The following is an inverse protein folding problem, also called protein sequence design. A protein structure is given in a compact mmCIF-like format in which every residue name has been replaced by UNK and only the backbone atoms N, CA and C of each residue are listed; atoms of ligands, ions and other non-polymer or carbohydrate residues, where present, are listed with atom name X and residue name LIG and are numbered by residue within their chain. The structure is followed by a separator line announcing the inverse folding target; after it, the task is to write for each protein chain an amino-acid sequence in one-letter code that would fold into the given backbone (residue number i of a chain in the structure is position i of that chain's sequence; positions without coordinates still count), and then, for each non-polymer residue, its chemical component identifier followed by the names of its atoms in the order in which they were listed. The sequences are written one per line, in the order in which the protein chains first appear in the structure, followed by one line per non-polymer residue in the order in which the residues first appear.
data_IF_506892585682
#
_entry.id   IF_506892585682
#
_cell.length_a   1.000
_cell.length_b   1.000
_cell.length_c   1.000
_cell.angle_alpha   90.00
_cell.angle_beta   90.00
_cell.angle_gamma   90.00
#
_symmetry.space_group_name_H-M   'P 1'
#
loop_
_entity.id
_entity.type
_entity.pdbx_description
1 polymer ?
#
# COMPACT_ATOMS: atom_id res chain seq x y z
N UNK A 1 -10.60 -21.43 0.84
CA UNK A 1 -9.99 -20.62 1.92
C UNK A 1 -10.43 -19.72 2.62
N UNK A 2 -10.89 -18.54 2.16
CA UNK A 2 -12.13 -17.33 3.08
C UNK A 2 -12.97 -17.98 3.65
N UNK A 3 -13.75 -19.44 3.50
CA UNK A 3 -14.76 -19.77 3.99
C UNK A 3 -14.22 -20.58 5.25
N UNK A 4 -12.56 -21.27 5.51
CA UNK A 4 -12.04 -21.77 6.16
C UNK A 4 -11.12 -20.91 7.74
N UNK A 5 -10.94 -20.10 6.94
CA UNK A 5 -10.69 -18.37 8.03
C UNK A 5 -12.01 -18.15 8.84
N UNK A 6 -12.83 -17.96 8.09
CA UNK A 6 -14.08 -17.72 8.94
C UNK A 6 -14.87 -18.58 9.99
N UNK A 7 -14.62 -19.51 9.73
CA UNK A 7 -14.79 -20.98 10.58
C UNK A 7 -14.03 -20.71 11.47
N UNK A 8 -13.17 -20.01 11.73
CA UNK A 8 -11.91 -19.37 12.88
C UNK A 8 -12.13 -18.11 13.63
N UNK A 9 -12.86 -17.75 13.89
CA UNK A 9 -13.34 -16.41 14.37
C UNK A 9 -12.07 -15.97 15.12
N UNK A 10 -10.85 -16.15 15.72
CA UNK A 10 -9.74 -15.68 16.49
C UNK A 10 -9.00 -15.50 15.50
N UNK A 11 -9.12 -16.51 13.69
CA UNK A 11 -7.79 -16.21 13.01
C UNK A 11 -8.29 -14.94 11.96
N UNK A 12 -10.04 -14.55 11.91
CA UNK A 12 -10.11 -13.43 11.13
C UNK A 12 -9.79 -12.47 11.85
N UNK A 13 -10.26 -12.14 13.30
CA UNK A 13 -9.73 -11.04 14.00
C UNK A 13 -8.55 -10.58 13.59
N UNK A 14 -7.74 -11.87 13.71
CA UNK A 14 -6.08 -11.90 13.79
C UNK A 14 -5.80 -11.16 12.76
N UNK A 15 -6.19 -11.57 11.27
CA UNK A 15 -6.14 -11.12 10.10
C UNK A 15 -6.69 -9.73 9.81
N UNK A 16 -8.14 -9.59 10.24
CA UNK A 16 -8.34 -7.82 9.85
C UNK A 16 -7.62 -6.85 11.18
N UNK A 17 -7.13 -7.27 12.75
CA UNK A 17 -6.27 -6.28 13.26
C UNK A 17 -5.04 -6.32 12.50
N UNK A 18 -4.53 -7.07 12.14
CA UNK A 18 -2.72 -7.15 10.92
C UNK A 18 -3.24 -5.96 10.24
N UNK A 19 -4.12 -6.40 8.90
CA UNK A 19 -4.88 -5.60 8.32
C UNK A 19 -4.61 -3.86 9.07
N UNK A 20 -5.43 -3.85 9.95
CA UNK A 20 -5.62 -2.34 10.55
C UNK A 20 -4.22 -1.77 10.82
N UNK A 21 -3.32 -2.52 11.63
CA UNK A 21 -2.09 -2.23 12.33
C UNK A 21 -1.48 -2.03 11.29
N UNK A 22 -1.31 -2.19 9.97
CA UNK A 22 0.02 -2.55 9.45
C UNK A 22 -0.21 -0.85 8.01
N UNK A 23 -1.47 -0.92 7.74
CA UNK A 23 -2.47 0.22 7.78
C UNK A 23 -2.36 1.51 8.23
N UNK A 24 -2.77 1.26 9.53
CA UNK A 24 -2.02 2.90 10.61
C UNK A 24 -0.87 2.71 10.38
N UNK A 25 -0.10 2.26 10.57
CA UNK A 25 1.19 2.14 10.72
C UNK A 25 2.46 3.35 9.52
N UNK A 26 1.66 2.78 8.32
CA UNK A 26 1.99 3.32 7.18
C UNK A 26 1.35 4.81 7.33
N UNK A 27 -0.53 5.04 7.56
CA UNK A 27 -0.77 6.15 7.75
C UNK A 27 0.24 7.40 8.81
N UNK A 28 0.59 6.71 9.61
CA UNK A 28 1.33 7.34 10.44
C UNK A 28 2.76 7.77 9.88
N UNK A 29 3.33 6.72 9.89
CA UNK A 29 5.11 6.94 9.91
C UNK A 29 5.46 7.91 8.09
N UNK A 30 4.57 7.73 7.34
CA UNK A 30 4.80 8.64 5.92
C UNK A 30 4.48 10.02 6.53
N UNK A 31 3.39 10.79 7.08
CA UNK A 31 3.11 12.04 7.38
C UNK A 31 4.46 12.19 8.20
N UNK A 32 4.92 11.23 9.11
CA UNK A 32 6.54 11.46 10.07
C UNK A 32 7.02 11.88 9.18
N UNK A 33 7.98 11.26 8.41
CA UNK A 33 8.96 11.54 7.09
C UNK A 33 8.56 12.52 6.57
N UNK A 34 7.73 13.01 6.14
CA UNK A 34 7.28 14.33 5.11
C UNK A 34 7.59 15.22 6.30
N UNK A 35 7.25 15.29 7.11
CA UNK A 35 7.44 16.53 8.58
C UNK A 35 9.06 16.54 8.82
N UNK A 36 9.64 15.25 9.06
CA UNK A 36 10.74 15.39 9.08
C UNK A 36 11.87 16.00 8.14
N UNK A 37 11.50 15.79 6.70
CA UNK A 37 11.81 16.18 5.28
C UNK A 37 11.33 17.86 5.62
N UNK A 38 10.42 18.06 5.49
CA UNK A 38 10.19 19.64 5.81
C UNK A 38 10.88 20.07 6.87
N UNK A 39 11.15 19.89 8.14
CA UNK A 39 11.88 20.46 9.26
C UNK A 39 13.61 20.59 8.65
N UNK A 40 13.66 19.53 7.85
CA UNK A 40 15.48 19.17 7.42
C UNK A 40 15.71 20.81 6.50
N UNK A 41 14.62 20.77 5.38
CA UNK A 41 14.64 22.24 4.48
C UNK A 41 14.41 23.43 5.33
N UNK A 42 13.50 23.76 5.50
CA UNK A 42 13.21 25.03 6.40
C UNK A 42 14.44 25.38 7.81
N UNK A 43 14.60 24.46 8.58
CA UNK A 43 15.31 24.63 9.79
C UNK A 43 17.20 24.57 9.34
N UNK A 44 17.19 23.72 8.19
CA UNK A 44 18.53 22.96 7.99
C UNK A 44 19.20 23.99 7.00
N UNK A 45 18.45 24.15 5.87
CA UNK A 45 18.77 24.64 4.57
C UNK A 45 18.95 23.16 3.67
N UNK A 46 18.32 22.17 3.61
CA UNK A 46 18.40 20.93 3.23
C UNK A 46 17.45 21.23 1.68
N UNK A 47 18.29 20.66 0.70
CA UNK A 47 17.84 21.29 -0.82
C UNK A 47 16.05 20.62 -0.61
N UNK A 48 15.15 21.13 -1.38
CA UNK A 48 14.20 20.83 -1.46
C UNK A 48 13.52 19.78 -2.29
N UNK A 49 14.36 19.13 -3.02
CA UNK A 49 14.15 17.79 -3.88
C UNK A 49 13.88 16.47 -3.32
N UNK A 50 14.56 16.35 -1.75
CA UNK A 50 14.03 14.99 -1.16
C UNK A 50 12.24 14.95 -0.40
N UNK A 51 12.04 16.22 -0.58
CA UNK A 51 10.50 16.35 0.66
C UNK A 51 9.53 16.73 -0.74
N UNK A 52 10.14 17.23 -1.75
CA UNK A 52 9.10 17.04 -3.32
C UNK A 52 8.83 16.39 -3.80
N UNK A 53 10.10 14.97 -3.88
CA UNK A 53 9.85 13.58 -4.79
C UNK A 53 9.43 13.01 -3.55
N UNK A 54 9.53 13.03 -2.01
CA UNK A 54 8.93 12.04 -1.56
C UNK A 54 7.30 12.33 -1.47
N UNK A 55 6.30 13.73 -1.56
CA UNK A 55 5.10 14.32 -2.07
C UNK A 55 4.44 13.28 -2.73
N UNK A 56 5.80 14.49 -4.39
CA UNK A 56 4.95 13.96 -5.53
C UNK A 56 5.15 12.89 -6.60
N UNK A 57 5.70 12.00 -5.72
CA UNK A 57 6.28 10.71 -6.71
C UNK A 57 4.78 9.78 -6.21
N UNK A 58 4.74 9.36 -4.64
CA UNK A 58 3.71 8.71 -4.36
C UNK A 58 1.79 9.59 -5.01
N UNK A 59 2.26 10.65 -4.66
CA UNK A 59 0.72 11.51 -4.36
C UNK A 59 0.26 11.20 -6.14
N UNK A 60 1.04 11.46 -7.04
CA UNK A 60 0.90 11.46 -8.82
C UNK A 60 0.59 10.19 -9.10
N UNK A 61 1.65 8.98 -9.03
CA UNK A 61 1.14 7.86 -9.12
C UNK A 61 0.26 7.29 -8.59
N UNK A 62 -0.29 7.75 -6.95
CA UNK A 62 -2.13 7.33 -6.53
C UNK A 62 -2.51 7.77 -7.76
N UNK A 63 -2.45 8.93 -7.95
CA UNK A 63 -3.94 9.58 -8.82
C UNK A 63 -3.61 8.62 -10.34
N UNK A 64 -3.26 8.53 -10.68
CA UNK A 64 -2.44 7.67 -11.96
C UNK A 64 -2.80 6.13 -11.74
N UNK A 65 -2.65 5.49 -10.86
CA UNK A 65 -3.17 4.08 -10.43
C UNK A 65 -4.94 3.96 -9.92
N UNK A 66 -5.36 4.87 -9.59
CA UNK A 66 -6.75 5.34 -9.06
C UNK A 66 -7.30 5.47 -10.43
N UNK A 67 -6.66 6.15 -11.23
CA UNK A 67 -7.39 6.74 -12.29
C UNK A 67 -7.64 5.19 -13.22
N UNK A 68 -6.50 4.35 -13.68
CA UNK A 68 -6.24 3.23 -14.33
C UNK A 68 -7.11 2.34 -13.90
N UNK A 69 -7.30 1.63 -12.29
CA UNK A 69 -8.74 1.14 -11.56
C UNK A 69 -9.89 1.49 -12.10
N UNK A 70 -10.10 2.46 -12.14
CA UNK A 70 -11.56 3.16 -12.64
C UNK A 70 -11.87 2.79 -14.05
N UNK A 71 -10.63 2.86 -14.86
CA UNK A 71 -10.67 2.23 -16.29
C UNK A 71 -10.68 1.09 -16.62
N UNK A 72 -10.08 0.29 -15.81
CA UNK A 72 -10.50 -0.99 -15.74
C UNK A 72 -11.72 -1.77 -15.23
N UNK A 73 -12.05 -1.21 -14.10
CA UNK A 73 -12.89 -1.90 -13.61
C UNK A 73 -13.17 -3.19 -13.08
N UNK A 74 -12.22 -3.94 -12.66
CA UNK A 74 -12.20 -5.29 -12.49
C UNK A 74 -12.83 -5.75 -11.35
N UNK A 75 -13.93 -7.12 -11.56
CA UNK A 75 -14.52 -7.47 -10.22
C UNK A 75 -13.60 -7.89 -9.48
N UNK A 76 -13.95 -8.39 -7.84
CA UNK A 76 -13.24 -8.38 -7.08
C UNK A 76 -13.97 -10.15 -6.51
N UNK A 77 -12.70 -10.43 -5.96
CA UNK A 77 -13.25 -12.45 -5.43
C UNK A 77 -14.83 -12.52 -5.11
N UNK A 78 -15.14 -11.65 -4.15
CA UNK A 78 -16.25 -11.92 -3.44
C UNK A 78 -17.39 -11.69 -4.55
N UNK A 79 -17.21 -10.44 -5.50
CA UNK A 79 -17.56 -10.24 -6.36
C UNK A 79 -18.72 -11.85 -7.21
N UNK A 80 -17.34 -12.20 -7.54
CA UNK A 80 -17.57 -13.15 -8.53
C UNK A 80 -17.52 -14.87 -8.10
N UNK A 81 -17.20 -14.97 -6.92
CA UNK A 81 -17.29 -16.09 -6.06
C UNK A 81 -18.44 -16.44 -5.23
N UNK A 82 -19.69 -15.31 -4.92
CA UNK A 82 -20.45 -15.00 -4.26
C UNK A 82 -19.82 -15.05 -2.97
N UNK A 83 -19.22 -14.88 -2.41
CA UNK A 83 -18.42 -15.55 -0.85
C UNK A 83 -18.22 -14.30 -0.30
N UNK A 84 -18.83 -14.04 1.11
CA UNK A 84 -18.42 -12.64 2.03
C UNK A 84 -16.86 -12.59 2.25
N UNK A 85 -16.00 -11.00 1.74
CA UNK A 85 -14.72 -11.46 2.15
C UNK A 85 -14.66 -11.36 3.90
N UNK A 86 -13.21 -11.54 4.64
CA UNK A 86 -13.33 -11.82 5.90
C UNK A 86 -12.91 -10.09 6.30
N UNK A 87 -12.62 -9.48 5.59
CA UNK A 87 -12.43 -7.81 5.95
C UNK A 87 -13.23 -7.71 5.04
N UNK A 88 -14.43 -6.79 5.83
CA UNK A 88 -15.70 -5.84 5.48
C UNK A 88 -15.10 -5.22 4.09
N UNK A 89 -16.11 -5.12 3.35
CA UNK A 89 -15.85 -4.01 1.83
C UNK A 89 -17.46 -4.12 1.04
N UNK A 90 -17.56 -3.00 0.95
CA UNK A 90 -19.31 -2.84 0.60
C UNK A 90 -18.93 -2.46 -0.89
N UNK A 91 -17.86 -2.07 -1.28
CA UNK A 91 -17.22 -1.73 -2.49
C UNK A 91 -17.47 -2.33 -3.99
N UNK A 92 -18.06 -2.38 -4.74
CA UNK A 92 -18.27 -3.06 -6.34
C UNK A 92 -17.35 -2.92 -6.83
N UNK A 93 -16.24 -3.73 -8.03
CA UNK A 93 -15.61 -3.17 -8.95
C UNK A 93 -13.55 -3.07 -8.57
N UNK A 94 -13.15 -2.51 -9.23
CA UNK A 94 -11.92 -1.50 -9.02
C UNK A 94 -11.24 -2.56 -8.11
N UNK A 95 -10.95 -3.83 -8.70
CA UNK A 95 -10.20 -4.69 -8.07
C UNK A 95 -8.70 -4.60 -8.69
N UNK A 96 -8.52 -4.65 -9.83
CA UNK A 96 -7.12 -4.13 -10.08
C UNK A 96 -6.62 -2.74 -10.66
N UNK A 97 -5.35 -3.03 -10.26
CA UNK A 97 -4.36 -3.44 -9.29
C UNK A 97 -5.12 -2.89 -7.62
N UNK A 98 -3.98 -4.02 -6.90
CA UNK A 98 -4.61 -3.61 -5.37
C UNK A 98 -3.93 -1.95 -4.98
N UNK A 99 -4.81 -0.94 -4.93
CA UNK A 99 -4.23 0.29 -4.53
C UNK A 99 -3.32 0.22 -3.07
N UNK A 100 -4.19 -0.84 -1.84
CA UNK A 100 -3.29 -0.50 -0.76
C UNK A 100 -1.86 -1.32 -1.14
N UNK A 101 -2.21 -2.36 -1.87
CA UNK A 101 -0.52 -3.18 -1.81
C UNK A 101 0.33 -1.79 -2.83
N UNK A 102 -0.28 -1.24 -4.02
CA UNK A 102 0.65 -0.25 -4.40
C UNK A 102 1.10 1.14 -3.87
N UNK A 103 0.55 1.31 -2.87
CA UNK A 103 0.40 2.47 -1.62
C UNK A 103 1.46 2.75 -1.01
N UNK A 104 1.57 0.93 -0.33
CA UNK A 104 2.53 1.25 0.82
C UNK A 104 3.58 0.37 -0.06
N UNK A 105 3.85 0.07 -1.08
CA UNK A 105 5.30 -0.54 -2.19
C UNK A 105 6.19 1.20 -2.28
N UNK A 106 5.15 1.91 -3.27
CA UNK A 106 5.62 3.36 -3.82
C UNK A 106 6.20 4.16 -1.97
N UNK A 107 5.13 4.09 -0.90
CA UNK A 107 5.91 4.84 0.15
C UNK A 107 7.38 4.24 0.96
N UNK A 108 7.18 2.38 1.12
CA UNK A 108 8.11 2.20 0.88
C UNK A 108 9.57 2.04 0.13
N UNK A 109 9.44 2.61 -0.97
CA UNK A 109 10.27 3.02 -1.82
C UNK A 109 11.20 4.57 -1.29
N UNK A 110 10.36 5.07 -0.99
CA UNK A 110 10.46 6.39 -0.53
C UNK A 110 11.22 6.08 0.69
N UNK A 111 10.69 5.29 1.77
CA UNK A 111 11.87 5.23 2.91
C UNK A 111 13.07 4.34 2.61
N UNK A 112 12.90 3.81 1.73
CA UNK A 112 14.36 3.15 0.87
C UNK A 112 15.39 4.11 0.87
N UNK A 113 14.71 5.42 0.20
CA UNK A 113 15.48 6.55 0.24
C UNK A 113 15.85 7.69 0.52
N UNK A 114 14.89 8.11 1.04
CA UNK A 114 14.96 9.28 2.01
C UNK A 114 14.86 9.09 3.46
N UNK A 115 14.87 8.46 4.33
CA UNK A 115 14.86 7.80 5.44
C UNK A 115 15.93 7.50 6.35
N UNK A 116 16.09 8.44 7.25
CA UNK A 116 17.35 7.97 7.90
C UNK A 116 18.04 6.90 8.77
N UNK A 117 16.53 6.23 8.95
CA UNK A 117 16.87 4.69 9.51
C UNK A 117 16.78 3.73 8.03
N UNK A 118 18.07 3.30 8.12
CA UNK A 118 18.42 2.08 6.96
C UNK A 118 17.68 0.95 6.96
N UNK A 119 17.15 0.90 8.51
CA UNK A 119 16.05 -0.65 8.11
C UNK A 119 14.63 -0.32 8.33
N UNK A 120 14.22 1.35 7.78
CA UNK A 120 12.69 1.50 7.90
C UNK A 120 12.36 1.25 6.64
N UNK A 121 13.11 1.76 5.40
CA UNK A 121 12.49 0.91 4.20
C UNK A 121 12.08 -0.96 3.96
N UNK A 122 13.38 -1.21 4.23
CA UNK A 122 12.83 -2.98 4.15
C UNK A 122 11.75 -3.68 5.27
N UNK A 123 11.79 -2.83 6.01
CA UNK A 123 10.65 -2.98 7.35
C UNK A 123 9.46 -2.58 6.48
N UNK A 124 9.77 -1.34 5.73
CA UNK A 124 8.19 -1.81 5.04
C UNK A 124 7.97 -2.35 4.19
N UNK A 125 8.53 -2.89 3.15
CA UNK A 125 8.72 -3.49 2.00
C UNK A 125 8.06 -4.61 2.84
N UNK A 126 8.63 -5.61 3.79
CA UNK A 126 8.24 -6.22 3.95
C UNK A 126 6.67 -6.13 5.15
N UNK A 127 6.23 -5.10 5.70
CA UNK A 127 4.86 -4.56 5.79
C UNK A 127 3.66 -4.93 4.51
N UNK A 128 4.37 -4.66 3.35
CA UNK A 128 3.77 -4.34 2.23
C UNK A 128 3.60 -6.32 2.00
N UNK A 129 4.27 -6.86 1.92
CA UNK A 129 4.23 -8.28 1.38
C UNK A 129 3.34 -8.78 2.53
N UNK A 130 3.32 -8.95 3.92
CA UNK A 130 2.74 -9.34 4.73
C UNK A 130 0.70 -8.43 4.37
N UNK A 131 0.84 -7.36 4.20
CA UNK A 131 -0.51 -6.80 3.66
C UNK A 131 -0.94 -7.23 2.21
N UNK A 132 0.16 -7.54 1.44
CA UNK A 132 -0.35 -8.21 0.33
C UNK A 132 -1.04 -9.98 0.36
N UNK A 133 -0.69 -10.34 1.33
CA UNK A 133 -1.19 -11.69 1.48
C UNK A 133 -2.17 -11.91 2.28
N UNK A 134 -2.45 -10.59 3.38
CA UNK A 134 -3.93 -10.49 3.93
C UNK A 134 -4.62 -10.18 3.14
N UNK A 135 -4.59 -9.02 2.14
CA UNK A 135 -5.44 -8.91 1.03
C UNK A 135 -6.06 -9.81 0.15
N UNK A 136 -5.08 -10.96 -0.11
CA UNK A 136 -5.37 -12.57 -0.87
C UNK A 136 -6.46 -13.67 -0.01
N UNK A 137 -5.43 -13.69 1.22
CA UNK A 137 -6.57 -14.07 2.19
C UNK A 137 -7.87 -13.90 2.70
N UNK A 138 -7.77 -12.58 2.63
CA UNK A 138 -9.28 -11.88 3.20
C UNK A 138 -10.12 -11.90 2.02
N UNK A 139 -10.21 -12.42 0.90
CA UNK A 139 -10.87 -12.74 -0.35
C UNK A 139 -11.10 -10.94 -0.97
N UNK A 140 -10.52 -10.59 -0.50
CA UNK A 140 -10.61 -8.63 -1.20
C UNK A 140 -10.04 -8.32 -2.54
N UNK A 141 -9.01 -9.27 -3.32
CA UNK A 141 -8.01 -8.95 -3.60
C UNK A 141 -7.54 -10.18 -4.79
N UNK A 142 -7.49 -10.52 -5.98
CA UNK A 142 -7.09 -11.63 -6.79
C UNK A 142 -5.48 -11.81 -6.33
N UNK A 143 -4.49 -12.81 -6.35
CA UNK A 143 -2.96 -12.62 -6.20
C UNK A 143 -2.58 -11.36 -7.17
N UNK A 144 -3.33 -11.38 -8.38
CA UNK A 144 -2.69 -10.27 -9.64
C UNK A 144 -2.77 -9.47 -9.14
N UNK A 145 -3.85 -8.94 -8.82
CA UNK A 145 -4.23 -7.50 -8.23
C UNK A 145 -3.13 -6.92 -7.36
N UNK A 146 -2.72 -7.71 -6.43
CA UNK A 146 -1.60 -7.32 -5.22
C UNK A 146 0.01 -7.21 -6.11
N UNK A 147 0.15 -8.55 -6.87
CA UNK A 147 1.55 -8.54 -7.71
C UNK A 147 1.38 -7.18 -8.20
N UNK A 148 0.68 -6.99 -8.93
CA UNK A 148 0.65 -6.05 -10.30
C UNK A 148 0.39 -4.50 -9.10
N UNK A 149 0.14 -4.29 -8.15
CA UNK A 149 -0.13 -3.31 -7.28
C UNK A 149 1.59 -3.25 -6.78
N UNK A 150 2.43 -4.24 -5.86
CA UNK A 150 3.09 -4.09 -5.89
C UNK A 150 4.58 -3.64 -6.81
N UNK A 151 4.20 -4.13 -7.88
CA UNK A 151 5.25 -4.20 -8.97
C UNK A 151 5.16 -2.84 -9.40
N UNK A 152 3.46 -2.09 -9.76
CA UNK A 152 3.77 -0.85 -9.95
C UNK A 152 4.62 0.09 -8.95
N UNK A 153 4.11 0.01 -7.51
CA UNK A 153 4.96 0.43 -6.70
C UNK A 153 6.01 0.91 -6.15
N UNK A 154 6.59 -0.49 -6.62
CA UNK A 154 8.19 0.09 -6.92
C UNK A 154 8.87 0.40 -8.07
N UNK A 155 8.25 0.11 -9.27
CA UNK A 155 8.33 0.71 -10.73
C UNK A 155 8.59 1.98 -10.69
N UNK A 156 7.17 2.91 -10.20
CA UNK A 156 6.87 4.17 -10.10
C UNK A 156 7.68 5.15 -8.90
N UNK A 157 8.26 4.03 -7.41
CA UNK A 157 8.84 4.77 -6.48
C UNK A 157 10.41 4.89 -7.38
N UNK A 158 10.74 3.60 -8.34
CA UNK A 158 12.35 3.49 -8.52
C UNK A 158 12.47 4.74 -9.47
N UNK A 159 11.57 4.87 -10.60
CA UNK A 159 12.13 5.84 -11.92
C UNK A 159 11.36 7.11 -11.18
N UNK A 160 10.46 7.01 -10.49
CA UNK A 160 10.20 9.10 -9.56
C UNK A 160 11.40 9.25 -8.80
N UNK A 161 12.17 8.60 -7.86
CA UNK A 161 13.48 8.90 -7.53
C UNK A 161 14.59 9.23 -8.29
N UNK A 162 15.05 8.36 -9.29
CA UNK A 162 15.95 8.62 -10.24
C UNK A 162 15.96 10.49 -10.68
N UNK A 163 14.87 10.70 -11.09
CA UNK A 163 14.56 11.53 -11.93
C UNK A 163 14.68 13.01 -10.57
#
# INVERSE_FOLDING_TARGET
MTDALRARPALARGVSLANKVITDVVYVAYPCLLAWLAVRQIAFGWPAKPLLCALLVPGVSFVLVTALRKAINAPRPYEVFDAAPVIAKDTQGNSFPSRHTFSIFVIAMTFCVWCPLAWAGPAMLAAGVALAVIRVVSGVHFPRDVVAGAVLGIALGAVGFLL
#
